data_IF_338574215683
#
_entry.id   IF_338574215683
#
_cell.length_a   1.000
_cell.length_b   1.000
_cell.length_c   1.000
_cell.angle_alpha   90.00
_cell.angle_beta   90.00
_cell.angle_gamma   90.00
#
_symmetry.space_group_name_H-M   'P 1'
#
loop_
_entity.id
_entity.type
_entity.pdbx_description
1 polymer ?
#
# COMPACT_ATOMS: atom_id res chain seq x y z
N UNK A 1 -11.57 16.65 5.79
CA UNK A 1 -10.07 16.70 6.00
C UNK A 1 -10.08 15.40 6.32
N UNK A 2 -8.89 13.64 5.96
CA UNK A 2 -9.32 12.80 6.76
C UNK A 2 -8.16 13.04 7.67
N UNK A 3 -8.44 12.21 8.92
CA UNK A 3 -7.19 12.34 10.08
C UNK A 3 -5.87 12.07 9.24
N UNK A 4 -5.12 12.77 9.78
CA UNK A 4 -3.91 12.06 9.73
C UNK A 4 -3.03 10.41 9.92
N UNK A 5 -3.07 9.83 9.03
CA UNK A 5 -2.64 8.24 9.00
C UNK A 5 -1.13 8.51 9.80
N UNK A 6 -1.42 7.52 11.18
CA UNK A 6 -0.60 7.26 11.88
C UNK A 6 0.31 6.44 11.05
N UNK A 7 2.12 7.19 11.17
CA UNK A 7 2.70 6.13 10.63
C UNK A 7 3.80 6.00 11.61
N UNK A 8 3.55 4.22 11.89
CA UNK A 8 4.56 3.47 12.87
C UNK A 8 5.70 3.30 12.68
N UNK A 9 6.83 3.00 13.47
CA UNK A 9 8.30 2.74 12.91
C UNK A 9 7.70 0.84 13.39
N UNK A 10 9.01 0.29 12.66
CA UNK A 10 9.43 -0.78 12.68
C UNK A 10 9.31 -1.73 14.17
N UNK A 11 9.74 -0.82 15.31
CA UNK A 11 9.55 -1.50 16.57
C UNK A 11 8.84 -1.11 17.54
N UNK A 12 7.95 -0.41 16.91
CA UNK A 12 6.15 0.18 17.26
C UNK A 12 5.44 -1.37 16.57
N UNK A 13 5.50 -1.57 15.45
CA UNK A 13 4.83 -2.80 14.87
C UNK A 13 4.64 -3.98 15.36
N UNK A 14 6.06 -4.03 15.57
CA UNK A 14 6.51 -5.48 16.46
C UNK A 14 5.22 -5.92 17.45
N UNK A 15 5.17 -4.60 18.56
CA UNK A 15 4.36 -5.15 19.38
C UNK A 15 2.50 -5.25 19.01
N UNK A 16 2.37 -4.36 17.47
CA UNK A 16 1.00 -4.95 16.86
C UNK A 16 0.97 -6.25 16.49
N UNK A 17 1.90 -6.82 15.70
CA UNK A 17 2.16 -7.93 15.21
C UNK A 17 2.46 -9.05 16.14
N UNK A 18 2.85 -9.17 17.41
CA UNK A 18 2.88 -9.80 18.71
C UNK A 18 0.89 -9.75 19.25
N UNK A 19 -0.15 -9.15 18.66
CA UNK A 19 -1.45 -9.01 19.07
C UNK A 19 -2.26 -9.59 17.98
N UNK A 20 -1.79 -9.46 16.52
CA UNK A 20 -2.49 -9.84 15.48
C UNK A 20 -2.84 -11.31 15.24
N UNK A 21 -3.77 -12.07 15.61
CA UNK A 21 -4.22 -12.97 15.24
C UNK A 21 -4.66 -13.79 14.16
N UNK A 22 -4.21 -14.54 13.46
CA UNK A 22 -3.83 -15.46 12.35
C UNK A 22 -5.75 -16.13 12.52
N UNK A 23 -6.24 -15.85 11.26
CA UNK A 23 -6.03 -15.61 9.83
C UNK A 23 -5.94 -13.93 9.33
N UNK A 24 -4.79 -13.94 8.67
CA UNK A 24 -4.30 -12.65 8.09
C UNK A 24 -4.62 -12.41 6.66
N UNK A 25 -5.69 -11.33 6.36
CA UNK A 25 -5.60 -11.60 4.86
C UNK A 25 -4.97 -10.50 3.85
N UNK A 26 -4.03 -10.56 2.70
CA UNK A 26 -3.43 -9.58 2.25
C UNK A 26 -4.74 -9.03 0.92
N UNK A 27 -4.45 -7.60 1.49
CA UNK A 27 -5.29 -6.55 1.06
C UNK A 27 -4.71 -5.64 -0.10
N UNK A 28 -5.20 -5.03 -1.27
CA UNK A 28 -4.22 -3.88 -1.77
C UNK A 28 -5.42 -2.72 -1.94
N UNK A 29 -4.33 -1.56 -2.20
CA UNK A 29 -5.12 -0.19 -2.36
C UNK A 29 -4.37 0.64 -3.61
N UNK A 30 -5.08 0.66 -4.75
CA UNK A 30 -4.15 1.44 -5.63
C UNK A 30 -4.48 3.26 -5.24
N UNK A 31 -3.48 3.74 -5.41
CA UNK A 31 -3.28 5.21 -4.82
C UNK A 31 -2.75 6.18 -5.93
N UNK A 32 -3.31 7.02 -6.22
CA UNK A 32 -2.04 8.41 -7.24
C UNK A 32 -1.42 9.25 -6.12
N UNK A 33 -0.46 9.29 -6.53
CA UNK A 33 0.83 10.34 -6.08
C UNK A 33 0.85 11.62 -7.12
N UNK A 34 0.04 12.49 -6.65
CA UNK A 34 -0.08 13.55 -7.36
C UNK A 34 0.86 14.71 -7.01
N UNK A 35 2.22 15.26 -8.09
CA UNK A 35 2.02 16.05 -8.11
C UNK A 35 2.37 17.73 -9.03
N UNK A 36 2.42 18.68 -8.70
CA UNK A 36 2.28 19.79 -9.83
C UNK A 36 3.73 20.14 -10.32
N UNK A 37 3.64 20.01 -11.27
CA UNK A 37 5.15 19.84 -12.10
C UNK A 37 5.24 21.98 -12.44
N UNK A 38 4.30 22.48 -12.17
CA UNK A 38 4.54 23.88 -12.71
C UNK A 38 3.54 24.47 -13.79
N UNK A 39 3.05 23.20 -14.68
CA UNK A 39 2.17 23.11 -15.67
C UNK A 39 0.62 22.50 -15.49
N UNK A 40 1.21 21.31 -15.16
CA UNK A 40 -0.24 20.51 -15.05
C UNK A 40 0.46 19.42 -14.03
N UNK A 41 -0.81 19.17 -12.87
CA UNK A 41 -1.07 18.14 -12.18
C UNK A 41 -0.82 16.76 -12.46
N UNK A 42 0.36 15.92 -12.35
CA UNK A 42 0.53 14.87 -12.65
C UNK A 42 0.81 14.02 -11.40
N UNK A 43 -0.17 12.74 -12.33
CA UNK A 43 -0.23 11.87 -10.93
C UNK A 43 -0.45 10.02 -11.52
N UNK A 44 0.57 9.72 -10.58
CA UNK A 44 1.33 8.70 -10.51
C UNK A 44 0.27 7.45 -9.61
N UNK A 45 0.36 6.64 -10.68
CA UNK A 45 -1.08 5.30 -9.78
C UNK A 45 0.53 4.22 -9.25
N UNK A 46 -0.12 4.14 -7.93
CA UNK A 46 1.54 3.20 -7.15
C UNK A 46 -0.07 2.40 -6.27
N UNK A 47 0.65 1.06 -6.14
CA UNK A 47 -0.62 0.31 -5.09
C UNK A 47 0.22 0.03 -3.67
N UNK A 48 -0.46 0.04 -2.66
CA UNK A 48 0.31 -0.60 -1.03
C UNK A 48 -0.58 -1.87 -0.83
N UNK A 49 0.26 -2.81 -0.17
CA UNK A 49 -0.34 -4.03 0.18
C UNK A 49 -0.43 -3.79 1.95
N UNK A 50 -1.33 -4.43 2.15
CA UNK A 50 -1.98 -4.61 3.79
C UNK A 50 -1.98 -5.95 4.23
N UNK A 51 -1.20 -6.73 5.09
CA UNK A 51 -2.23 -7.76 5.77
C UNK A 51 -2.89 -6.97 6.79
N UNK A 52 -4.57 -7.75 6.60
CA UNK A 52 -5.38 -7.62 7.29
C UNK A 52 -5.37 -8.54 8.40
N UNK A 53 -5.34 -8.08 9.77
CA UNK A 53 -5.44 -9.38 10.39
C UNK A 53 -6.08 -9.10 11.91
N UNK A 54 -7.18 -9.99 13.11
CA UNK A 54 -7.58 -9.57 14.02
C UNK A 54 -6.57 -9.53 15.03
N UNK A 55 -6.79 -8.14 15.42
CA UNK A 55 -6.28 -8.07 17.09
C UNK A 55 -7.42 -7.87 18.13
N UNK A 56 -7.36 -9.04 18.62
CA UNK A 56 -8.69 -9.30 20.06
C UNK A 56 -9.88 -8.66 18.96
N UNK A 57 -10.64 -7.57 19.81
CA UNK A 57 -11.95 -7.05 19.13
C UNK A 57 -11.91 -6.04 17.49
N UNK A 58 -10.29 -5.91 17.70
CA UNK A 58 -10.22 -5.20 16.46
C UNK A 58 -9.72 -5.22 15.56
N UNK A 59 -9.99 -4.92 13.81
CA UNK A 59 -9.12 -5.60 13.03
C UNK A 59 -8.10 -4.48 12.58
N UNK A 60 -6.89 -4.92 12.58
CA UNK A 60 -5.51 -4.15 11.87
C UNK A 60 -5.09 -4.52 10.88
N UNK A 61 -4.79 -3.43 10.10
CA UNK A 61 -4.61 -3.27 8.81
C UNK A 61 -2.86 -3.02 9.26
N UNK A 62 -2.29 -3.37 8.71
CA UNK A 62 -0.45 -3.82 8.57
C UNK A 62 -0.08 -3.53 7.33
N UNK A 63 0.59 -2.31 7.03
CA UNK A 63 1.39 -2.23 5.41
C UNK A 63 2.27 -3.17 5.25
N UNK A 64 2.79 -4.33 4.04
CA UNK A 64 3.72 -5.40 3.60
C UNK A 64 4.34 -4.96 2.41
N UNK A 65 5.72 -4.90 2.62
CA UNK A 65 6.53 -4.31 1.36
C UNK A 65 7.53 -5.53 1.31
N UNK A 66 7.45 -7.11 1.78
CA UNK A 66 8.16 -7.78 1.28
C UNK A 66 8.40 -8.37 -0.47
N UNK A 67 9.53 -8.66 -0.95
CA UNK A 67 9.58 -9.40 -2.20
C UNK A 67 8.45 -10.05 -2.55
N UNK A 68 8.18 -11.37 -1.97
CA UNK A 68 6.98 -12.42 -2.05
C UNK A 68 5.94 -11.29 -2.38
N UNK A 69 5.45 -10.25 -0.93
CA UNK A 69 4.53 -9.63 -1.69
C UNK A 69 3.87 -8.88 -2.96
N UNK A 70 5.58 -8.49 -3.32
CA UNK A 70 5.63 -7.55 -4.23
C UNK A 70 4.69 -8.10 -5.65
N UNK A 71 5.11 -9.78 -5.53
CA UNK A 71 5.36 -10.34 -6.79
C UNK A 71 3.60 -11.30 -7.04
N UNK A 72 3.13 -10.82 -6.14
CA UNK A 72 2.06 -12.19 -5.73
C UNK A 72 0.80 -10.62 -5.97
N UNK A 73 0.65 -9.75 -6.40
CA UNK A 73 -0.06 -8.37 -6.58
C UNK A 73 0.34 -7.95 -7.69
N UNK A 74 -0.15 -8.28 -8.61
CA UNK A 74 -0.53 -7.69 -9.91
C UNK A 74 -1.71 -6.95 -9.99
N UNK A 75 -1.33 -5.61 -10.34
CA UNK A 75 -2.65 -5.26 -10.44
C UNK A 75 -2.40 -4.13 -11.92
N UNK A 76 -3.29 -4.64 -12.82
CA UNK A 76 -3.93 -3.95 -14.10
C UNK A 76 -3.79 -2.39 -14.13
N UNK A 77 -4.37 -1.21 -13.46
CA UNK A 77 -4.06 -0.79 -13.86
C UNK A 77 -2.77 0.23 -13.32
N UNK A 78 -1.35 -0.21 -12.56
CA UNK A 78 -0.33 0.03 -12.22
C UNK A 78 0.02 -0.41 -13.58
N UNK A 79 0.33 -1.36 -14.04
CA UNK A 79 1.14 -1.55 -14.84
C UNK A 79 0.70 -1.29 -16.42
N UNK A 80 -0.75 -0.89 -16.81
CA UNK A 80 -1.15 -0.11 -17.97
C UNK A 80 -0.63 0.85 -18.15
N UNK A 81 -0.22 1.58 -16.63
CA UNK A 81 0.04 3.29 -16.49
C UNK A 81 2.03 3.07 -17.18
N UNK A 82 2.71 2.28 -16.31
CA UNK A 82 4.06 2.09 -16.44
C UNK A 82 4.30 1.62 -18.09
N UNK A 83 3.74 0.99 -18.95
CA UNK A 83 3.84 0.59 -20.19
C UNK A 83 3.40 1.60 -21.10
N UNK A 84 1.99 2.39 -20.51
CA UNK A 84 2.47 3.70 -21.36
C UNK A 84 3.23 4.78 -21.31
N UNK A 85 4.04 4.47 -20.58
CA UNK A 85 5.35 5.76 -19.81
C UNK A 85 6.30 5.12 -20.67
N UNK A 86 6.49 4.01 -21.24
CA UNK A 86 7.29 3.25 -21.26
C UNK A 86 7.50 3.97 -23.48
N UNK A 87 6.28 3.38 -23.59
CA UNK A 87 6.19 4.00 -25.32
C UNK A 87 6.24 4.72 -25.38
N UNK A 88 6.90 6.15 -24.67
CA UNK A 88 7.04 7.23 -25.45
C UNK A 88 8.27 7.52 -24.71
N UNK A 89 9.18 6.63 -25.14
CA UNK A 89 10.68 7.00 -25.25
C UNK A 89 11.04 6.54 -26.46
#
# INVERSE_FOLDING_TARGET
>A
MAPPTLVFGKEELKGIWEKAAEPCFLKALVQNECEFNGHEYVCTPFKRLFKECGAGKRIVRIEVTDQDTNHLAFDATVTRFWESSRRCT
#
